data_IF_292735860382
#
_entry.id   IF_292735860382
#
_cell.length_a   1.000
_cell.length_b   1.000
_cell.length_c   1.000
_cell.angle_alpha   90.00
_cell.angle_beta   90.00
_cell.angle_gamma   90.00
#
_symmetry.space_group_name_H-M   'P 1'
#
loop_
_entity.id
_entity.type
_entity.pdbx_description
1 polymer ?
#
# COMPACT_ATOMS: atom_id res chain seq x y z
N UNK A 1 8.33 -24.60 -5.74
CA UNK A 1 7.09 -25.19 -4.65
C UNK A 1 6.18 -23.92 -4.53
N UNK A 2 4.87 -24.46 -5.45
CA UNK A 2 3.92 -23.29 -5.66
C UNK A 2 3.34 -22.54 -3.96
N UNK A 3 3.28 -21.27 -3.87
CA UNK A 3 3.04 -20.37 -2.37
C UNK A 3 1.64 -20.70 -2.73
N UNK A 4 0.82 -20.86 -3.46
CA UNK A 4 -0.45 -20.77 -3.48
C UNK A 4 -0.83 -22.36 -2.79
N UNK A 5 -0.29 -23.48 -2.98
CA UNK A 5 -0.34 -24.71 -2.62
C UNK A 5 -0.41 -24.60 -0.66
N UNK A 6 1.11 -23.57 -0.53
CA UNK A 6 0.79 -23.71 1.22
C UNK A 6 -0.31 -22.98 1.63
N UNK A 7 -1.18 -21.69 1.22
CA UNK A 7 -2.47 -21.50 2.02
C UNK A 7 -3.46 -22.84 2.15
N UNK A 8 -3.30 -23.33 0.82
CA UNK A 8 -4.48 -24.38 0.68
C UNK A 8 -3.99 -25.60 1.88
N UNK A 9 -3.10 -26.02 2.06
CA UNK A 9 -2.31 -26.59 3.02
C UNK A 9 -2.14 -26.64 4.49
N UNK A 10 -2.28 -24.89 4.62
CA UNK A 10 -2.35 -24.73 6.41
C UNK A 10 -3.80 -24.45 6.52
N UNK A 11 -4.71 -24.61 5.86
CA UNK A 11 -6.49 -24.60 6.29
C UNK A 11 -7.10 -25.48 5.64
N UNK A 12 -6.43 -26.76 5.56
CA UNK A 12 -7.52 -28.39 5.55
C UNK A 12 -8.40 -28.21 6.08
N UNK A 13 -9.68 -27.82 6.16
CA UNK A 13 -11.03 -28.14 6.63
C UNK A 13 -10.60 -29.63 6.06
N UNK A 14 -11.66 -29.75 7.35
CA UNK A 14 -11.80 -31.81 7.40
C UNK A 14 -12.53 -31.69 6.03
N UNK A 15 -11.97 -32.94 5.26
CA UNK A 15 -12.59 -33.11 3.86
C UNK A 15 -13.97 -33.94 4.43
N UNK A 16 -15.60 -33.38 4.25
CA UNK A 16 -16.44 -34.70 3.77
C UNK A 16 -16.17 -35.08 3.17
N UNK A 17 -16.11 -36.24 2.94
CA UNK A 17 -16.11 -37.20 1.86
C UNK A 17 -17.51 -37.26 1.03
N UNK A 18 -17.45 -36.76 -0.04
CA UNK A 18 -18.53 -36.14 -0.74
C UNK A 18 -17.93 -36.03 -2.43
N UNK A 19 -17.30 -36.76 -3.24
CA UNK A 19 -16.86 -36.43 -4.66
C UNK A 19 -18.14 -35.56 -5.31
N UNK A 20 -18.35 -34.54 -5.09
CA UNK A 20 -19.03 -33.96 -6.14
C UNK A 20 -18.42 -32.88 -6.63
N UNK A 21 -17.48 -32.15 -7.75
CA UNK A 21 -17.00 -31.10 -8.28
C UNK A 21 -17.63 -30.31 -7.96
N UNK A 22 -18.05 -29.41 -7.11
CA UNK A 22 -18.00 -28.15 -7.15
C UNK A 22 -17.08 -26.96 -6.50
N UNK A 23 -16.56 -26.06 -7.52
CA UNK A 23 -16.10 -25.01 -7.63
C UNK A 23 -16.27 -24.58 -6.28
N UNK A 24 -15.81 -24.47 -5.08
CA UNK A 24 -15.99 -24.23 -3.69
C UNK A 24 -15.66 -22.36 -4.17
N UNK A 25 -16.41 -22.13 -4.13
CA UNK A 25 -16.58 -20.47 -4.16
C UNK A 25 -16.00 -19.78 -2.59
N UNK A 26 -14.76 -19.93 -2.70
CA UNK A 26 -14.29 -19.12 -1.13
C UNK A 26 -14.48 -17.89 -1.30
N UNK A 27 -15.58 -17.10 0.24
CA UNK A 27 -16.10 -15.95 0.35
C UNK A 27 -14.54 -14.99 0.96
N UNK A 28 -14.52 -13.92 0.36
CA UNK A 28 -13.52 -13.44 1.36
C UNK A 28 -14.05 -11.60 1.80
N UNK A 29 -14.50 -11.09 2.69
CA UNK A 29 -14.43 -10.31 2.70
C UNK A 29 -13.29 -8.96 3.84
N UNK A 30 -12.90 -8.03 2.40
CA UNK A 30 -12.31 -7.09 3.03
C UNK A 30 -12.60 -5.80 3.84
N UNK A 31 -12.13 -5.71 5.14
CA UNK A 31 -12.86 -4.54 5.73
C UNK A 31 -11.92 -3.41 5.50
N UNK A 32 -12.23 -1.90 5.05
CA UNK A 32 -11.26 -0.84 4.56
C UNK A 32 -12.52 0.28 5.77
N UNK A 33 -11.70 0.70 6.82
CA UNK A 33 -11.85 2.47 7.07
C UNK A 33 -10.84 3.21 7.02
N UNK A 34 -10.92 3.86 5.53
CA UNK A 34 -10.38 5.39 5.53
C UNK A 34 -10.40 6.26 7.02
N UNK A 35 -8.62 6.17 7.28
CA UNK A 35 -8.45 7.44 7.85
C UNK A 35 -7.40 8.26 6.95
N UNK A 36 -6.72 7.98 6.67
CA UNK A 36 -5.27 9.00 5.08
C UNK A 36 -5.86 9.06 3.81
N UNK A 37 -6.89 9.38 3.78
CA UNK A 37 -7.85 10.00 2.31
C UNK A 37 -7.81 8.48 1.01
N UNK A 38 -6.43 8.29 0.68
CA UNK A 38 -6.31 7.79 -0.63
C UNK A 38 -5.40 6.36 -0.41
N UNK A 39 -4.24 6.39 1.16
CA UNK A 39 -3.42 5.77 1.53
C UNK A 39 -4.25 4.62 1.51
N UNK A 40 -5.44 4.08 2.76
CA UNK A 40 -5.78 3.11 3.06
C UNK A 40 -6.62 1.98 1.90
N UNK A 41 -7.54 2.88 1.40
CA UNK A 41 -8.21 2.11 0.29
C UNK A 41 -7.51 2.47 -0.91
N UNK A 42 -6.69 3.39 -1.38
CA UNK A 42 -5.40 2.60 -2.41
C UNK A 42 -4.85 0.94 -2.02
N UNK A 43 -4.52 0.87 -0.87
CA UNK A 43 -4.11 -0.61 -0.46
C UNK A 43 -4.62 -1.64 -0.58
N UNK A 44 -6.52 -1.30 -0.24
CA UNK A 44 -7.44 -1.96 -0.25
C UNK A 44 -7.78 -2.78 -1.53
N UNK A 45 -8.04 -1.50 -2.54
CA UNK A 45 -8.09 -2.10 -3.73
C UNK A 45 -7.24 -2.80 -4.58
N UNK A 46 -5.77 -2.15 -4.46
CA UNK A 46 -4.86 -3.47 -4.99
C UNK A 46 -4.97 -4.37 -4.21
N UNK A 47 -4.87 -5.11 -3.10
CA UNK A 47 -5.37 -6.16 -2.43
C UNK A 47 -6.09 -6.99 -3.17
N UNK A 48 -7.26 -6.17 -3.51
CA UNK A 48 -8.49 -7.06 -3.99
C UNK A 48 -8.51 -6.96 -5.55
N UNK A 49 -7.71 -6.36 -6.25
CA UNK A 49 -7.37 -6.58 -7.45
C UNK A 49 -6.38 -8.32 -7.87
N UNK A 50 -5.29 -7.94 -6.74
CA UNK A 50 -4.25 -8.96 -6.68
C UNK A 50 -4.35 -10.57 -6.28
N UNK A 51 -5.54 -10.53 -5.35
CA UNK A 51 -6.49 -11.44 -4.77
C UNK A 51 -7.22 -11.86 -6.05
N UNK A 52 -8.17 -10.91 -6.70
CA UNK A 52 -8.94 -12.00 -8.16
C UNK A 52 -8.11 -11.75 -9.28
N UNK A 53 -6.80 -11.21 -9.18
CA UNK A 53 -5.74 -12.02 -10.52
C UNK A 53 -5.27 -13.10 -10.06
N UNK A 54 -5.01 -14.17 -8.69
CA UNK A 54 -4.28 -14.72 -8.25
C UNK A 54 -5.22 -16.28 -8.20
N UNK A 55 -6.74 -16.27 -8.06
CA UNK A 55 -7.56 -16.64 -7.39
C UNK A 55 -8.64 -16.31 -7.57
N UNK A 56 -9.24 -16.69 -9.58
CA UNK A 56 -10.59 -16.35 -10.08
C UNK A 56 -11.93 -16.91 -9.68
N UNK A 57 -11.56 -17.92 -8.65
CA UNK A 57 -12.79 -18.60 -7.80
C UNK A 57 -13.42 -17.33 -6.64
N UNK A 58 -12.17 -16.52 -6.04
CA UNK A 58 -12.44 -15.95 -5.18
C UNK A 58 -13.77 -14.84 -5.15
N UNK A 59 -14.93 -14.57 -4.37
CA UNK A 59 -15.70 -13.87 -3.98
C UNK A 59 -15.69 -13.08 -3.10
N UNK A 60 -15.28 -11.63 -3.68
CA UNK A 60 -14.70 -10.69 -2.95
C UNK A 60 -15.75 -9.76 -2.44
N UNK A 61 -16.11 -9.41 -1.14
CA UNK A 61 -16.88 -8.29 -0.25
C UNK A 61 -15.97 -7.29 -0.23
N UNK A 62 -16.42 -6.04 -0.15
CA UNK A 62 -15.38 -5.13 0.51
C UNK A 62 -16.43 -4.43 0.96
N UNK A 63 -16.25 -3.76 2.67
CA UNK A 63 -16.84 -3.28 3.09
C UNK A 63 -16.00 -1.89 3.57
N UNK A 64 -16.54 -0.68 3.08
CA UNK A 64 -15.75 0.64 2.98
C UNK A 64 -16.02 1.63 3.40
N UNK A 65 -16.03 2.21 4.54
CA UNK A 65 -16.10 3.55 4.85
C UNK A 65 -16.35 5.06 4.40
N UNK A 66 -15.72 4.97 2.93
CA UNK A 66 -15.60 6.11 2.18
C UNK A 66 -15.40 5.92 1.15
N UNK A 67 -16.69 5.98 0.42
CA UNK A 67 -16.76 5.09 -0.99
C UNK A 67 -16.56 6.33 -1.64
N UNK A 68 -16.37 7.89 -1.25
CA UNK A 68 -16.01 8.61 -2.09
C UNK A 68 -14.42 9.27 -2.79
N UNK A 69 -13.81 8.23 -1.15
CA UNK A 69 -12.33 8.20 -1.43
C UNK A 69 -11.69 7.06 -2.54
N UNK A 70 -12.85 6.17 -2.39
CA UNK A 70 -13.03 4.89 -3.50
C UNK A 70 -13.10 5.30 -4.37
N UNK A 71 -14.42 5.84 -4.76
CA UNK A 71 -14.54 6.14 -6.34
C UNK A 71 -13.55 6.92 -7.01
N UNK A 72 -13.06 8.10 -6.52
CA UNK A 72 -11.86 8.69 -6.87
C UNK A 72 -10.67 7.93 -7.33
N UNK A 73 -10.69 6.45 -6.87
CA UNK A 73 -9.10 5.66 -6.82
C UNK A 73 -9.91 4.74 -8.23
N UNK A 74 -11.58 3.92 -8.11
CA UNK A 74 -12.15 3.21 -8.76
C UNK A 74 -13.21 4.06 -9.59
N UNK A 75 -12.69 4.39 -10.75
CA UNK A 75 -14.23 4.94 -11.42
C UNK A 75 -15.62 4.26 -11.75
N UNK A 76 -15.08 3.28 -11.72
CA UNK A 76 -16.93 2.19 -11.59
C UNK A 76 -17.23 2.06 -10.75
N UNK A 77 -16.92 2.96 -9.09
CA UNK A 77 -17.80 2.60 -7.60
C UNK A 77 -18.67 4.02 -8.07
N UNK A 78 -19.91 3.47 -7.81
CA UNK A 78 -20.93 5.01 -7.36
C UNK A 78 -20.87 5.26 -5.69
N UNK A 79 -20.29 6.10 -5.37
CA UNK A 79 -20.24 6.64 -3.57
C UNK A 79 -21.33 7.01 -3.17
N UNK A 80 -22.70 7.00 -3.85
CA UNK A 80 -24.22 7.09 -3.49
C UNK A 80 -24.69 5.91 -3.24
N UNK A 81 -24.22 5.08 -3.82
CA UNK A 81 -24.83 3.34 -3.72
C UNK A 81 -24.43 2.61 -1.82
N UNK A 82 -25.14 2.18 -1.26
CA UNK A 82 -24.70 1.69 0.13
C UNK A 82 -24.38 0.16 -0.28
N UNK A 83 -24.58 -0.63 -1.24
CA UNK A 83 -24.54 -1.71 -2.16
C UNK A 83 -24.39 -1.53 -2.93
N UNK A 84 -23.40 -2.54 -4.00
CA UNK A 84 -23.20 -2.06 -5.42
C UNK A 84 -22.12 -3.39 -6.00
N UNK A 85 -22.46 -3.79 -7.57
CA UNK A 85 -21.14 -4.86 -7.90
C UNK A 85 -20.39 -4.08 -8.62
N UNK A 86 -19.00 -3.98 -8.27
CA UNK A 86 -17.53 -3.45 -9.48
C UNK A 86 -16.87 -4.29 -9.30
N UNK A 87 -15.89 -4.43 -10.53
CA UNK A 87 -15.09 -4.89 -10.48
C UNK A 87 -14.84 -6.54 -10.35
N UNK A 88 -16.31 -6.75 -10.37
CA UNK A 88 -16.97 -8.21 -10.12
C UNK A 88 -17.07 -8.39 -8.62
N UNK A 89 -16.48 -7.51 -7.89
CA UNK A 89 -16.65 -7.32 -6.52
C UNK A 89 -18.29 -6.70 -5.53
N UNK A 90 -18.65 -7.58 -4.67
CA UNK A 90 -19.64 -6.77 -3.92
C UNK A 90 -19.28 -5.77 -3.02
N UNK A 91 -19.49 -4.46 -2.93
CA UNK A 91 -19.48 -3.32 -2.54
C UNK A 91 -20.08 -2.89 -1.91
N UNK A 92 -19.85 -2.84 0.05
CA UNK A 92 -20.64 -2.34 0.92
C UNK A 92 -20.25 -1.20 1.83
N UNK A 93 -21.14 0.23 1.56
CA UNK A 93 -20.82 1.20 2.67
C UNK A 93 -20.97 0.83 3.86
N UNK A 94 -19.77 0.78 4.49
CA UNK A 94 -19.74 0.22 6.10
C UNK A 94 -21.07 1.04 6.85
N UNK A 95 -21.08 2.07 6.22
CA UNK A 95 -22.62 3.10 7.49
C UNK A 95 -23.70 2.53 7.50
N UNK A 96 -24.02 1.76 6.40
CA UNK A 96 -25.65 1.19 5.89
C UNK A 96 -25.90 -0.25 7.02
N UNK A 97 -26.03 -0.02 8.14
CA UNK A 97 -26.27 -0.94 8.90
C UNK A 97 -27.74 -1.77 8.49
N UNK A 98 -28.54 -1.41 7.68
CA UNK A 98 -29.54 -2.15 7.82
C UNK A 98 -29.22 -3.09 6.81
N UNK A 99 -28.86 -2.59 5.25
CA UNK A 99 -28.23 -3.00 4.44
C UNK A 99 -27.00 -4.53 4.33
N UNK A 100 -25.97 -3.83 5.44
CA UNK A 100 -25.03 -4.33 5.93
C UNK A 100 -25.57 -6.08 6.63
N UNK A 101 -26.08 -5.63 7.56
CA UNK A 101 -26.72 -6.58 8.28
C UNK A 101 -27.85 -7.58 7.54
N UNK A 102 -28.98 -7.41 6.73
CA UNK A 102 -29.18 -7.99 5.59
C UNK A 102 -28.83 -9.12 4.84
N UNK A 103 -27.71 -8.29 4.02
CA UNK A 103 -26.32 -9.45 3.26
C UNK A 103 -25.66 -10.26 3.92
N UNK A 104 -25.24 -9.76 5.00
CA UNK A 104 -24.20 -10.59 5.70
C UNK A 104 -24.96 -11.41 6.69
N UNK A 105 -26.64 -11.75 7.34
CA UNK A 105 -27.46 -13.10 8.15
C UNK A 105 -27.38 -13.49 6.95
N UNK A 106 -27.89 -13.30 5.79
CA UNK A 106 -27.86 -14.35 4.59
C UNK A 106 -26.60 -14.92 4.01
N UNK A 107 -25.75 -14.33 4.40
CA UNK A 107 -24.00 -15.13 3.40
C UNK A 107 -22.96 -14.45 4.74
N UNK A 108 -22.67 -15.29 5.90
CA UNK A 108 -21.67 -15.23 6.77
C UNK A 108 -20.65 -15.06 6.10
N UNK A 109 -19.78 -14.01 6.59
CA UNK A 109 -18.21 -14.55 6.19
C UNK A 109 -17.67 -15.68 6.93
N UNK A 110 -17.03 -16.03 6.10
CA UNK A 110 -16.12 -17.43 6.44
C UNK A 110 -14.52 -16.42 6.55
N UNK A 111 -13.88 -15.71 5.79
CA UNK A 111 -12.80 -15.16 5.76
C UNK A 111 -12.74 -13.30 5.91
N UNK A 112 -12.05 -13.01 6.70
CA UNK A 112 -12.20 -11.39 7.14
C UNK A 112 -10.86 -10.73 6.63
N UNK A 113 -10.45 -10.03 5.76
CA UNK A 113 -8.96 -9.58 5.62
C UNK A 113 -9.78 -7.97 6.74
N UNK A 114 -9.16 -7.74 8.20
CA UNK A 114 -9.07 -6.57 8.54
C UNK A 114 -7.43 -5.76 8.27
N UNK A 115 -8.04 -4.38 7.50
CA UNK A 115 -6.82 -3.88 6.91
C UNK A 115 -6.44 -3.11 8.05
N UNK A 116 -5.22 -2.58 8.35
CA UNK A 116 -4.70 -1.87 9.43
C UNK A 116 -5.61 -1.58 10.74
N UNK A 117 -5.56 -2.49 11.42
CA UNK A 117 -6.62 -2.89 12.75
C UNK A 117 -8.14 -2.08 12.86
N UNK A 118 -8.47 -1.74 11.29
CA UNK A 118 -9.51 -1.01 11.39
C UNK A 118 -11.09 -1.28 12.02
N UNK A 119 -10.91 -2.39 12.39
CA UNK A 119 -12.12 -2.77 13.60
C UNK A 119 -13.43 -3.26 12.36
N UNK A 120 -14.38 -3.53 12.81
CA UNK A 120 -15.50 -3.84 12.37
C UNK A 120 -16.51 -3.00 12.99
N UNK A 121 -17.55 -2.24 11.51
CA UNK A 121 -18.81 -2.12 12.23
C UNK A 121 -19.69 -3.05 13.29
N UNK A 122 -20.16 -2.49 13.34
CA UNK A 122 -21.73 -2.63 14.96
C UNK A 122 -22.11 -3.81 14.69
N UNK A 123 -23.15 -3.55 13.65
CA UNK A 123 -24.00 -4.64 12.70
C UNK A 123 -23.01 -5.69 12.46
N UNK A 124 -21.22 -5.66 11.89
CA UNK A 124 -20.89 -6.74 12.02
C UNK A 124 -20.67 -7.47 12.89
N UNK A 125 -20.10 -7.02 13.90
CA UNK A 125 -19.85 -7.55 15.38
C UNK A 125 -21.12 -8.03 15.88
N UNK A 126 -22.08 -7.77 16.01
CA UNK A 126 -23.72 -8.84 16.32
C UNK A 126 -23.49 -10.03 15.47
N UNK A 127 -23.14 -9.76 14.03
CA UNK A 127 -23.28 -11.36 13.54
C UNK A 127 -22.10 -12.17 13.70
N UNK A 128 -20.78 -11.53 14.07
CA UNK A 128 -19.59 -12.24 14.27
C UNK A 128 -19.82 -13.13 15.61
N UNK A 129 -20.42 -12.56 16.71
CA UNK A 129 -20.41 -13.01 18.08
C UNK A 129 -21.74 -13.22 18.28
N UNK A 130 -23.00 -13.50 17.17
CA UNK A 130 -23.70 -13.79 17.82
C UNK A 130 -24.09 -15.07 18.47
N UNK A 131 -24.82 -15.39 19.79
CA UNK A 131 -24.79 -16.53 20.49
C UNK A 131 -25.54 -17.45 20.06
N UNK A 132 -26.40 -17.43 19.21
CA UNK A 132 -27.01 -18.23 18.48
C UNK A 132 -26.39 -19.26 17.34
N UNK A 133 -25.57 -18.23 16.87
CA UNK A 133 -24.74 -19.30 15.72
C UNK A 133 -24.20 -20.51 16.30
N UNK A 134 -24.40 -21.45 15.19
CA UNK A 134 -23.87 -22.61 15.38
C UNK A 134 -21.92 -22.80 15.91
N UNK A 135 -22.06 -23.89 16.63
CA UNK A 135 -20.33 -24.24 17.02
C UNK A 135 -19.11 -23.83 15.95
N UNK A 136 -19.94 -24.70 14.72
CA UNK A 136 -19.12 -25.16 13.59
C UNK A 136 -18.75 -23.96 12.28
N UNK A 137 -19.74 -22.75 12.55
CA UNK A 137 -19.71 -22.04 11.92
C UNK A 137 -18.51 -20.91 12.17
N UNK A 138 -17.04 -21.62 11.96
CA UNK A 138 -15.87 -20.85 12.12
C UNK A 138 -15.76 -19.27 11.11
N UNK A 139 -15.15 -18.48 11.74
CA UNK A 139 -14.58 -17.28 10.99
C UNK A 139 -13.10 -17.03 10.94
N UNK A 140 -12.58 -17.00 10.74
CA UNK A 140 -10.92 -16.41 10.29
C UNK A 140 -11.07 -15.05 10.06
N UNK A 141 -10.64 -14.32 11.11
CA UNK A 141 -10.06 -12.89 10.94
C UNK A 141 -8.31 -13.00 10.74
N UNK A 142 -8.19 -12.04 9.48
CA UNK A 142 -6.70 -11.87 9.41
C UNK A 142 -6.56 -10.80 9.45
N UNK A 143 -5.83 -10.06 10.53
CA UNK A 143 -5.78 -8.76 10.64
C UNK A 143 -4.40 -8.28 9.53
N UNK A 144 -4.31 -7.27 8.73
CA UNK A 144 -3.25 -7.04 7.81
C UNK A 144 -2.89 -5.74 8.32
N UNK A 145 -1.86 -5.86 8.72
CA UNK A 145 -0.93 -4.62 9.63
C UNK A 145 -0.07 -3.31 8.54
N UNK A 146 0.51 -2.51 8.99
CA UNK A 146 0.74 -1.42 7.76
C UNK A 146 2.45 -2.02 7.81
N UNK A 147 2.70 -1.56 6.26
CA UNK A 147 4.11 -2.25 6.12
C UNK A 147 5.09 -1.58 6.57
N UNK A 148 5.95 -2.60 7.14
CA UNK A 148 7.05 -2.03 8.32
C UNK A 148 8.33 -2.65 8.13
N UNK A 149 9.59 -2.24 8.34
CA UNK A 149 11.14 -2.65 8.04
C UNK A 149 11.40 -3.29 9.22
N UNK A 150 10.70 -3.04 10.74
CA UNK A 150 11.44 -3.19 11.67
C UNK A 150 11.25 -4.49 11.99
N UNK A 151 12.27 -5.39 13.26
CA UNK A 151 12.41 -6.68 13.20
C UNK A 151 11.12 -7.15 14.63
N UNK A 152 10.34 -6.59 14.68
CA UNK A 152 9.36 -7.25 15.55
C UNK A 152 7.94 -7.54 14.94
N UNK A 153 8.32 -7.17 13.37
CA UNK A 153 7.16 -7.76 12.46
C UNK A 153 7.66 -9.55 12.33
N UNK A 154 8.90 -9.94 12.27
CA UNK A 154 8.90 -11.60 12.25
C UNK A 154 8.30 -12.09 13.25
N UNK A 155 8.21 -11.47 14.82
CA UNK A 155 7.85 -12.44 15.79
C UNK A 155 6.19 -11.98 15.91
N UNK A 156 5.47 -10.64 15.45
CA UNK A 156 4.12 -10.55 15.21
C UNK A 156 3.40 -11.05 14.00
N UNK A 157 3.94 -12.10 12.90
CA UNK A 157 3.73 -12.64 11.73
C UNK A 157 2.96 -13.59 11.92
N UNK A 158 2.03 -13.81 11.51
CA UNK A 158 0.82 -14.90 11.64
C UNK A 158 0.87 -15.52 13.91
N UNK A 159 0.73 -14.18 13.93
CA UNK A 159 0.78 -13.99 15.72
C UNK A 159 -1.04 -14.83 16.42
N UNK A 160 -1.61 -15.45 16.69
CA UNK A 160 -2.57 -15.71 17.09
C UNK A 160 -3.48 -14.44 17.96
N UNK A 161 -4.28 -13.68 18.11
CA UNK A 161 -5.02 -12.97 18.73
C UNK A 161 -6.00 -13.75 19.62
N UNK A 162 -6.69 -13.64 20.62
CA UNK A 162 -8.01 -13.91 21.45
C UNK A 162 -9.10 -13.20 20.88
N UNK A 163 -9.84 -13.65 21.17
CA UNK A 163 -11.19 -12.94 21.12
C UNK A 163 -12.11 -13.63 21.59
N UNK A 164 -13.64 -12.57 21.62
CA UNK A 164 -14.75 -13.01 22.71
C UNK A 164 -15.58 -14.45 22.54
N UNK A 165 -14.49 -14.98 21.32
CA UNK A 165 -16.11 -16.13 20.89
C UNK A 165 -15.21 -17.26 20.54
N UNK A 166 -14.59 -18.60 20.59
CA UNK A 166 -14.15 -20.01 19.97
C UNK A 166 -14.46 -20.16 18.32
N UNK A 167 -15.16 -19.89 18.12
CA UNK A 167 -16.03 -19.72 16.77
C UNK A 167 -14.80 -18.91 15.56
N UNK A 168 -14.72 -17.62 16.37
CA UNK A 168 -13.64 -16.26 15.84
C UNK A 168 -12.47 -16.59 16.04
N UNK A 169 -11.77 -17.34 14.76
CA UNK A 169 -10.62 -16.80 14.80
C UNK A 169 -9.60 -15.68 14.23
N UNK A 170 -8.57 -15.35 15.06
CA UNK A 170 -7.63 -13.88 14.52
C UNK A 170 -6.73 -14.15 14.43
N UNK A 171 -5.79 -13.43 13.40
CA UNK A 171 -4.12 -13.71 13.21
C UNK A 171 -3.62 -12.47 12.76
N UNK A 172 -2.64 -12.02 13.21
CA UNK A 172 -1.88 -11.31 12.27
C UNK A 172 -0.91 -11.22 10.98
N UNK A 173 -1.41 -10.58 10.13
CA UNK A 173 -0.51 -10.50 9.00
C UNK A 173 0.38 -9.49 9.12
N UNK A 174 1.43 -9.37 8.84
CA UNK A 174 2.88 -8.50 9.15
C UNK A 174 3.26 -8.35 7.76
N UNK A 175 3.01 -7.51 6.89
CA UNK A 175 3.81 -7.15 5.79
C UNK A 175 5.24 -6.57 5.67
N UNK A 176 5.95 -6.99 4.91
CA UNK A 176 7.12 -6.51 5.42
C UNK A 176 8.39 -6.80 5.20
N UNK A 177 9.80 -7.16 4.72
CA UNK A 177 10.53 -7.51 4.03
C UNK A 177 11.84 -8.29 4.60
N UNK A 178 10.99 -9.47 5.31
CA UNK A 178 11.99 -10.67 5.30
C UNK A 178 11.03 -11.38 5.27
N UNK A 179 11.72 -13.11 5.30
CA UNK A 179 11.33 -14.82 5.14
C UNK A 179 9.80 -15.06 6.04
N UNK A 180 10.58 -14.06 6.78
CA UNK A 180 9.59 -14.48 8.12
C UNK A 180 7.95 -13.38 8.11
N UNK A 181 7.60 -12.55 7.04
CA UNK A 181 7.11 -11.50 7.16
C UNK A 181 6.08 -11.71 5.73
N UNK A 182 4.85 -11.11 5.68
CA UNK A 182 3.62 -11.38 4.80
C UNK A 182 4.54 -10.90 3.35
N UNK A 183 5.50 -10.33 3.28
CA UNK A 183 6.45 -9.58 2.28
C UNK A 183 4.71 -8.60 1.33
N UNK A 184 5.56 -8.11 0.18
CA UNK A 184 4.49 -7.08 -0.23
C UNK A 184 3.81 -7.69 -1.66
N UNK A 185 2.37 -6.95 -1.93
CA UNK A 185 1.95 -7.45 -3.25
C UNK A 185 2.80 -6.76 -4.22
N UNK A 186 2.90 -7.95 -4.97
CA UNK A 186 3.17 -8.24 -6.07
C UNK A 186 2.53 -8.92 -7.53
N UNK A 187 1.65 -8.04 -7.40
CA UNK A 187 0.02 -8.13 -8.77
C UNK A 187 0.87 -8.22 -10.34
N UNK A 188 -0.04 -9.02 -11.06
CA UNK A 188 0.95 -9.42 -12.53
C UNK A 188 0.99 -8.47 -13.21
N UNK A 189 0.31 -7.20 -13.12
CA UNK A 189 0.58 -5.50 -14.17
C UNK A 189 1.82 -4.87 -13.45
N UNK A 190 2.06 -5.51 -12.49
CA UNK A 190 3.43 -4.51 -11.98
C UNK A 190 4.72 -5.35 -12.35
N UNK A 191 4.32 -6.71 -12.23
CA UNK A 191 5.32 -7.33 -12.68
C UNK A 191 5.40 -7.22 -14.64
N UNK A 192 4.84 -7.23 -14.81
CA UNK A 192 3.89 -6.92 -16.78
C UNK A 192 5.13 -5.38 -16.71
N UNK A 193 4.45 -3.72 -16.01
CA UNK A 193 5.34 -2.94 -16.26
C UNK A 193 6.52 -3.26 -15.76
N UNK A 194 7.66 -4.05 -14.89
CA UNK A 194 8.48 -3.69 -14.51
C UNK A 194 9.22 -4.61 -15.74
N UNK A 195 9.04 -5.25 -16.01
CA UNK A 195 9.62 -6.36 -17.40
C UNK A 195 9.74 -5.40 -18.73
N UNK A 196 9.24 -4.01 -18.85
CA UNK A 196 9.15 -3.40 -20.10
C UNK A 196 10.67 -2.41 -19.67
N UNK A 197 11.10 -2.06 -18.85
CA UNK A 197 11.85 -1.22 -18.57
C UNK A 197 13.20 -1.93 -18.82
N UNK A 198 13.12 -2.22 -20.41
CA UNK A 198 15.21 -2.70 -21.03
C UNK A 198 15.35 -1.27 -21.49
N UNK A 199 16.44 -0.73 -20.70
CA UNK A 199 17.68 0.33 -21.73
C UNK A 199 17.19 1.16 -21.76
N UNK A 200 16.78 2.33 -20.89
CA UNK A 200 17.14 3.67 -20.96
C UNK A 200 18.37 4.18 -21.22
N UNK A 201 18.95 4.37 -22.27
CA UNK A 201 20.15 5.46 -22.59
C UNK A 201 19.11 6.57 -23.13
N UNK A 202 18.72 7.44 -22.31
CA UNK A 202 18.51 8.87 -22.48
C UNK A 202 19.29 9.62 -22.13
N UNK A 203 19.80 11.12 -22.88
CA UNK A 203 20.26 12.54 -22.71
C UNK A 203 19.67 12.92 -21.19
N UNK A 204 18.09 12.42 -21.03
CA UNK A 204 17.65 12.95 -19.73
C UNK A 204 17.32 11.98 -18.82
N UNK A 205 17.23 12.90 -17.64
CA UNK A 205 17.04 11.80 -16.12
C UNK A 205 16.07 12.59 -15.68
N UNK A 206 15.30 11.14 -15.94
CA UNK A 206 13.72 11.55 -15.45
C UNK A 206 13.38 10.95 -13.83
N UNK A 207 13.00 11.85 -13.46
CA UNK A 207 12.22 11.52 -11.94
C UNK A 207 10.83 12.19 -11.57
N UNK A 208 10.32 11.01 -10.81
CA UNK A 208 9.14 11.25 -10.03
C UNK A 208 8.94 11.96 -8.77
N UNK A 209 8.20 13.06 -8.62
CA UNK A 209 7.83 13.99 -7.37
C UNK A 209 7.27 13.68 -6.75
N UNK A 210 6.87 12.59 -5.55
CA UNK A 210 5.45 12.62 -4.60
C UNK A 210 5.84 12.79 -3.45
N UNK A 211 5.32 13.76 -2.50
CA UNK A 211 6.02 14.13 -1.20
C UNK A 211 4.64 14.97 -0.48
N UNK A 212 4.97 14.58 0.82
CA UNK A 212 3.93 15.38 1.59
C UNK A 212 4.32 17.33 1.77
N UNK A 213 3.68 18.39 2.18
CA UNK A 213 3.98 19.31 1.86
C UNK A 213 5.36 19.99 2.55
N UNK A 214 6.27 20.16 2.30
CA UNK A 214 7.53 20.62 2.84
C UNK A 214 8.37 21.83 1.56
N UNK A 215 9.49 22.52 2.25
CA UNK A 215 9.95 23.21 1.85
C UNK A 215 10.75 22.27 0.80
N UNK A 216 10.62 22.48 -1.07
CA UNK A 216 11.05 21.86 -1.74
C UNK A 216 12.63 22.33 -2.27
N UNK A 217 13.24 23.63 -2.18
CA UNK A 217 14.25 24.34 -2.62
C UNK A 217 15.21 23.89 -2.53
N UNK A 218 15.50 22.88 -1.38
CA UNK A 218 16.71 22.09 -1.22
C UNK A 218 16.69 20.91 -2.88
N UNK A 219 15.60 20.64 -2.55
CA UNK A 219 15.62 19.52 -3.38
C UNK A 219 16.06 19.96 -4.93
N UNK A 220 15.34 20.91 -5.39
CA UNK A 220 15.60 21.93 -6.89
C UNK A 220 16.86 22.12 -7.00
N UNK A 221 17.52 23.21 -6.21
CA UNK A 221 18.89 23.09 -6.03
C UNK A 221 19.77 22.18 -6.19
N UNK A 222 19.72 21.09 -5.52
CA UNK A 222 20.03 19.48 -5.69
C UNK A 222 20.04 18.84 -7.43
N UNK A 223 18.87 19.00 -8.06
CA UNK A 223 19.06 18.93 -9.08
C UNK A 223 19.51 19.26 -10.15
N UNK A 224 19.26 20.84 -10.00
CA UNK A 224 19.91 22.07 -10.89
C UNK A 224 21.47 21.43 -10.79
N UNK A 225 22.50 21.46 -9.49
CA UNK A 225 23.78 20.58 -9.17
C UNK A 225 24.04 19.73 -10.06
N UNK A 226 23.26 18.65 -10.06
CA UNK A 226 23.56 17.31 -10.57
C UNK A 226 23.61 17.79 -12.05
N UNK A 227 22.30 18.50 -12.51
CA UNK A 227 21.99 18.58 -14.37
C UNK A 227 23.46 19.48 -14.58
N UNK A 228 24.18 20.36 -13.67
CA UNK A 228 25.51 21.47 -14.21
C UNK A 228 26.83 20.26 -14.24
N UNK A 229 26.89 19.08 -13.18
CA UNK A 229 27.75 18.57 -12.67
C UNK A 229 27.81 17.31 -13.68
N UNK A 230 26.93 16.90 -14.16
CA UNK A 230 26.91 15.47 -15.18
C UNK A 230 26.53 16.10 -16.50
N UNK A 231 25.84 17.12 -16.96
CA UNK A 231 25.22 17.51 -17.85
C UNK A 231 24.19 16.89 -18.61
N UNK A 232 23.82 15.32 -17.73
CA UNK A 232 22.47 15.21 -18.11
C UNK A 232 21.22 16.29 -18.31
N UNK A 233 20.60 16.65 -19.04
CA UNK A 233 18.93 16.81 -18.97
C UNK A 233 18.20 16.27 -17.48
N UNK A 234 17.76 17.42 -16.79
CA UNK A 234 16.84 16.40 -15.79
C UNK A 234 15.32 16.95 -16.08
N UNK A 235 14.37 15.98 -16.22
CA UNK A 235 12.90 16.22 -16.24
C UNK A 235 12.12 15.44 -15.26
N UNK A 236 11.48 16.52 -14.44
CA UNK A 236 10.76 16.00 -12.89
C UNK A 236 9.48 15.72 -13.07
N UNK A 237 8.72 14.94 -13.27
CA UNK A 237 7.32 14.54 -13.29
C UNK A 237 6.72 14.89 -11.55
N UNK A 238 5.85 15.78 -11.94
CA UNK A 238 5.29 16.50 -10.40
C UNK A 238 4.34 15.72 -10.48
N UNK A 239 3.99 14.99 -9.38
CA UNK A 239 2.84 14.49 -8.81
C UNK A 239 1.49 15.43 -8.28
N UNK A 240 0.54 15.01 -8.72
CA UNK A 240 -0.21 15.86 -7.87
C UNK A 240 -0.64 15.85 -6.09
N UNK A 241 -1.26 16.94 -5.78
CA UNK A 241 -1.16 16.52 -3.96
C UNK A 241 -0.37 17.85 -3.15
N UNK A 242 -0.34 17.64 -2.30
CA UNK A 242 0.09 18.56 -1.25
C UNK A 242 1.49 19.26 -1.60
N UNK A 243 2.31 18.31 -2.37
CA UNK A 243 3.87 19.10 -3.00
C UNK A 243 3.66 20.08 -4.04
N UNK A 244 2.60 19.90 -4.50
CA UNK A 244 3.24 20.19 -6.12
C UNK A 244 3.12 22.21 -6.11
N UNK A 245 2.32 22.65 -5.04
CA UNK A 245 2.45 23.99 -5.50
C UNK A 245 3.47 24.97 -4.30
N UNK A 246 4.24 24.14 -3.01
CA UNK A 246 5.47 24.39 -2.35
C UNK A 246 6.27 24.05 -3.58
N UNK A 247 6.45 22.70 -4.50
CA UNK A 247 7.97 22.71 -5.49
C UNK A 247 8.13 23.33 -6.54
N UNK A 248 6.49 23.68 -7.04
CA UNK A 248 6.76 24.83 -8.23
C UNK A 248 6.82 26.27 -7.99
N UNK A 249 6.84 26.75 -6.71
CA UNK A 249 6.96 27.93 -6.16
C UNK A 249 8.72 28.21 -6.13
N UNK A 250 9.03 27.07 -5.49
CA UNK A 250 10.50 26.85 -5.42
C UNK A 250 11.15 26.81 -6.64
N UNK A 251 10.99 25.80 -7.47
CA UNK A 251 11.12 26.17 -9.02
C UNK A 251 11.11 27.16 -9.94
N UNK A 252 10.05 27.92 -9.49
CA UNK A 252 10.03 29.15 -10.05
C UNK A 252 11.11 30.18 -9.57
N UNK A 253 11.31 30.23 -8.36
CA UNK A 253 11.92 30.93 -7.44
C UNK A 253 13.62 30.97 -7.98
N UNK A 254 13.95 29.65 -8.23
CA UNK A 254 15.23 29.19 -8.72
C UNK A 254 15.61 29.55 -10.39
N UNK A 255 14.70 30.42 -10.65
CA UNK A 255 14.46 30.51 -12.35
C UNK A 255 14.43 29.13 -13.35
N UNK A 256 13.89 27.92 -12.73
CA UNK A 256 13.34 27.25 -13.94
C UNK A 256 14.59 26.41 -14.37
N UNK A 257 15.14 25.88 -13.50
CA UNK A 257 16.57 25.06 -14.21
C UNK A 257 16.59 23.99 -14.42
N UNK A 258 15.32 23.38 -14.78
CA UNK A 258 15.25 21.90 -15.30
C UNK A 258 13.70 21.65 -15.87
N UNK A 259 13.37 20.86 -16.62
CA UNK A 259 12.09 20.50 -16.99
C UNK A 259 11.27 19.94 -16.05
N UNK A 260 9.99 21.00 -15.70
CA UNK A 260 8.82 20.22 -14.64
C UNK A 260 7.77 20.11 -15.60
N UNK A 261 6.96 18.84 -15.61
CA UNK A 261 5.80 18.19 -16.12
C UNK A 261 5.11 17.74 -14.73
N UNK A 262 4.00 18.45 -14.97
CA UNK A 262 2.73 18.64 -13.69
C UNK A 262 1.70 17.09 -14.14
N UNK A 263 1.91 16.25 -13.28
CA UNK A 263 0.70 15.59 -13.52
C UNK A 263 -0.56 15.29 -13.23
N UNK A 264 -1.60 15.04 -14.04
CA UNK A 264 -3.01 14.72 -13.16
C UNK A 264 -2.73 13.60 -12.08
N UNK A 265 -3.65 13.79 -11.48
CA UNK A 265 -3.88 12.32 -10.93
C UNK A 265 -4.17 10.85 -12.00
N UNK A 266 -3.65 9.85 -11.58
CA UNK A 266 -3.13 8.47 -12.10
C UNK A 266 -3.78 7.92 -11.62
N UNK A 267 -4.77 6.61 -12.63
CA UNK A 267 -4.97 5.00 -12.39
C UNK A 267 -3.87 4.26 -11.81
N UNK A 268 -3.93 3.24 -10.49
CA UNK A 268 -2.79 3.02 -9.91
C UNK A 268 -1.53 2.28 -11.08
N UNK A 269 -2.65 1.48 -11.84
CA UNK A 269 -1.60 0.93 -13.04
C UNK A 269 -0.58 1.61 -13.29
N UNK A 270 -1.53 2.90 -13.90
CA UNK A 270 -0.38 4.04 -14.46
C UNK A 270 0.57 4.81 -13.44
N UNK A 271 0.23 4.63 -12.37
CA UNK A 271 1.49 5.38 -11.12
C UNK A 271 2.40 3.89 -11.10
N UNK A 272 2.24 2.52 -10.80
CA UNK A 272 2.92 1.77 -10.61
C UNK A 272 4.02 1.41 -12.09
N UNK A 273 3.37 1.76 -13.35
CA UNK A 273 4.05 1.88 -14.33
C UNK A 273 5.51 3.27 -14.51
N UNK A 274 4.75 4.16 -14.33
CA UNK A 274 5.24 5.41 -13.87
C UNK A 274 6.58 5.20 -13.20
N UNK A 275 6.51 4.31 -11.55
CA UNK A 275 7.90 4.28 -10.91
C UNK A 275 8.66 3.40 -11.56
N UNK A 276 7.99 2.57 -12.35
CA UNK A 276 8.74 1.57 -13.15
C UNK A 276 10.01 2.08 -14.15
N UNK A 277 9.70 3.24 -15.08
CA UNK A 277 10.28 3.77 -16.02
C UNK A 277 10.62 5.31 -15.44
N UNK A 278 11.13 5.82 -14.05
CA UNK A 278 11.66 6.54 -13.89
C UNK A 278 12.89 5.86 -14.00
N UNK A 279 14.12 7.16 -13.75
CA UNK A 279 15.61 7.01 -13.25
C UNK A 279 15.51 7.15 -11.23
N UNK A 280 14.77 7.43 -11.07
CA UNK A 280 14.87 8.30 -9.81
C UNK A 280 13.30 8.44 -8.86
N UNK A 281 12.77 7.95 -7.60
CA UNK A 281 12.04 8.21 -7.09
C UNK A 281 11.48 9.08 -6.05
N UNK A 282 10.74 10.42 -5.59
CA UNK A 282 10.59 10.81 -4.35
C UNK A 282 9.11 10.14 -3.83
N UNK A 283 9.00 9.14 -3.40
CA UNK A 283 7.79 8.57 -2.84
C UNK A 283 7.50 8.94 -1.30
N UNK A 284 5.92 9.04 -0.82
CA UNK A 284 5.69 8.76 0.16
C UNK A 284 4.33 8.38 0.77
N UNK A 285 4.47 7.91 1.93
CA UNK A 285 3.34 7.12 2.41
C UNK A 285 3.78 5.53 2.09
N UNK A 286 2.97 4.46 2.50
CA UNK A 286 3.42 3.17 2.17
C UNK A 286 3.37 2.33 1.16
N UNK A 287 1.83 2.37 0.86
CA UNK A 287 1.41 2.10 -1.17
C UNK A 287 2.54 2.28 -2.19
N UNK A 288 3.21 3.83 -1.93
CA UNK A 288 4.41 4.11 -2.70
C UNK A 288 5.73 3.49 -2.91
N UNK A 289 6.06 3.79 -1.56
CA UNK A 289 7.23 2.70 -0.57
C UNK A 289 6.98 1.33 -1.30
N UNK A 290 5.90 0.79 -1.01
CA UNK A 290 5.98 -0.78 -1.50
C UNK A 290 6.61 -0.95 -3.14
N UNK A 291 5.74 0.39 -4.15
CA UNK A 291 5.97 -0.28 -5.01
C UNK A 291 7.37 0.16 -5.38
N UNK A 292 7.88 1.65 -4.80
CA UNK A 292 9.42 1.96 -5.28
C UNK A 292 10.17 0.62 -4.67
N UNK A 293 10.15 0.14 -3.92
CA UNK A 293 11.08 -1.14 -3.25
C UNK A 293 11.03 -2.36 -4.31
N UNK A 294 9.39 -2.18 -5.12
CA UNK A 294 9.60 -3.81 -6.03
C UNK A 294 9.44 -2.88 -7.08
N UNK A 295 9.80 -1.55 -7.75
CA UNK A 295 10.47 -1.41 -8.94
C UNK A 295 11.89 -1.33 -9.58
N UNK A 296 12.93 -2.02 -8.31
CA UNK A 296 14.35 -1.84 -8.30
C UNK A 296 14.94 -0.54 -8.95
N UNK A 297 14.24 0.63 -8.70
CA UNK A 297 14.59 2.17 -9.24
C UNK A 297 14.66 2.64 -7.73
N UNK A 298 15.97 3.90 -7.95
CA UNK A 298 17.06 4.01 -6.70
C UNK A 298 15.47 4.99 -6.12
N UNK A 299 14.86 5.52 -4.82
CA UNK A 299 14.72 6.07 -4.35
C UNK A 299 14.52 7.40 -2.89
N UNK A 300 13.44 7.92 -3.09
CA UNK A 300 13.80 8.25 -1.25
C UNK A 300 11.91 8.38 -0.76
N UNK A 301 12.27 7.83 0.44
CA UNK A 301 10.68 7.99 1.33
C UNK A 301 10.43 9.08 2.08
N UNK A 302 9.16 9.68 2.04
CA UNK A 302 8.66 10.77 3.30
C UNK A 302 7.97 10.06 3.63
N UNK A 303 8.10 9.16 4.98
CA UNK A 303 7.16 8.47 5.94
C UNK A 303 5.92 9.60 6.81
N UNK A 304 5.30 9.10 6.63
CA UNK A 304 3.89 10.14 7.46
C UNK A 304 4.57 10.30 8.88
N UNK A 305 4.38 11.86 9.18
CA UNK A 305 4.67 12.42 10.55
C UNK A 305 4.45 11.51 11.77
N UNK A 306 4.87 11.42 12.50
CA UNK A 306 3.95 10.53 13.52
C UNK A 306 4.50 10.89 14.61
N UNK A 307 3.64 11.37 16.11
CA UNK A 307 3.89 11.46 17.21
C UNK A 307 5.30 10.47 17.52
N UNK A 308 5.56 11.78 17.98
CA UNK A 308 7.31 11.68 18.94
C UNK A 308 8.38 10.87 18.09
N UNK A 309 8.13 11.53 16.53
CA UNK A 309 9.41 11.02 15.67
C UNK A 309 9.04 9.52 15.26
N UNK A 310 8.14 8.79 15.75
CA UNK A 310 7.98 7.25 15.27
C UNK A 310 8.47 7.18 14.00
N UNK A 311 7.99 7.75 12.90
CA UNK A 311 8.39 7.55 11.31
C UNK A 311 9.80 7.64 11.16
N UNK A 312 10.66 8.44 12.43
CA UNK A 312 12.01 8.41 12.04
C UNK A 312 12.62 6.89 12.44
N UNK A 313 12.11 5.96 12.93
CA UNK A 313 12.47 4.69 13.77
C UNK A 313 12.01 4.09 12.45
N UNK A 314 10.72 4.06 12.03
CA UNK A 314 10.79 3.05 10.45
C UNK A 314 11.78 3.43 9.54
N UNK A 315 11.85 4.93 9.22
CA UNK A 315 12.97 5.51 8.44
C UNK A 315 14.05 4.35 8.50
N UNK A 316 14.72 4.42 9.93
CA UNK A 316 16.07 3.84 9.96
C UNK A 316 15.78 2.77 10.21
N UNK A 317 15.02 1.94 10.30
CA UNK A 317 14.76 0.23 9.98
C UNK A 317 14.58 -0.11 8.42
N UNK A 318 14.11 0.65 7.95
CA UNK A 318 14.24 0.62 6.33
C UNK A 318 15.66 1.03 5.65
N UNK A 319 16.08 1.44 6.50
CA UNK A 319 17.59 2.04 5.61
C UNK A 319 18.18 1.08 6.37
N UNK A 320 18.73 0.40 7.68
CA UNK A 320 19.01 -0.41 7.83
C UNK A 320 18.87 -2.04 6.80
N UNK A 321 17.93 -2.02 6.23
CA UNK A 321 17.79 -3.32 5.17
C UNK A 321 18.38 -2.75 4.07
N UNK A 322 18.30 -1.92 3.71
CA UNK A 322 19.10 -1.05 2.08
C UNK A 322 20.44 -1.68 2.61
N UNK A 323 20.95 -1.15 3.72
CA UNK A 323 22.26 -1.14 3.98
C UNK A 323 23.29 -2.33 3.01
N UNK A 324 23.09 -3.45 3.36
CA UNK A 324 23.92 -4.61 2.67
C UNK A 324 23.86 -3.98 0.97
N UNK A 325 23.05 -3.93 0.25
CA UNK A 325 23.50 -3.53 -0.97
C UNK A 325 23.82 -2.58 -1.61
N UNK A 326 24.13 -1.75 -0.43
CA UNK A 326 24.66 -0.22 -0.89
C UNK A 326 26.41 0.04 -0.26
N UNK A 327 27.41 0.22 -1.03
CA UNK A 327 28.69 0.84 -1.01
C UNK A 327 28.72 1.26 0.56
N UNK A 328 29.76 1.14 1.45
CA UNK A 328 29.21 2.04 2.90
C UNK A 328 29.57 3.84 2.35
N UNK A 329 29.97 4.09 1.89
CA UNK A 329 29.67 5.81 1.66
C UNK A 329 28.97 6.41 0.95
N UNK A 330 27.99 5.30 -0.12
CA UNK A 330 26.95 6.09 -0.89
C UNK A 330 25.39 5.67 0.65
N UNK A 331 26.04 4.43 1.07
CA UNK A 331 24.83 4.23 2.19
C UNK A 331 24.81 5.53 3.69
N UNK A 332 25.95 6.33 3.70
CA UNK A 332 26.36 7.11 4.75
C UNK A 332 25.47 8.06 3.79
N UNK A 333 25.64 9.24 2.98
CA UNK A 333 24.98 9.84 2.06
C UNK A 333 23.77 9.27 2.13
N UNK A 334 22.66 8.45 1.65
CA UNK A 334 21.84 8.17 2.07
C UNK A 334 20.98 8.29 3.08
N UNK A 335 21.65 7.24 4.14
CA UNK A 335 21.13 7.42 5.07
C UNK A 335 20.89 9.55 5.78
N UNK A 336 22.02 10.07 6.13
CA UNK A 336 21.94 11.28 6.17
C UNK A 336 20.94 12.15 5.34
N UNK A 337 21.08 11.63 4.36
CA UNK A 337 20.36 12.52 3.37
C UNK A 337 18.45 12.26 3.45
N UNK A 338 18.03 11.03 3.46
CA UNK A 338 16.51 10.39 3.97
C UNK A 338 16.41 10.87 5.31
N UNK A 339 17.45 10.90 6.43
CA UNK A 339 16.99 11.66 7.67
C UNK A 339 16.71 12.71 7.61
N UNK A 340 17.80 13.55 7.03
CA UNK A 340 17.42 15.35 7.36
C UNK A 340 15.90 15.48 5.99
N UNK A 341 15.75 14.41 4.85
CA UNK A 341 14.49 14.70 4.21
C UNK A 341 13.38 14.39 5.17
N UNK A 342 13.48 13.72 6.43
CA UNK A 342 12.10 13.26 7.03
C UNK A 342 11.77 14.15 7.95
N UNK A 343 12.75 15.20 8.70
CA UNK A 343 12.75 15.65 10.01
C UNK A 343 11.99 17.12 9.06
N UNK A 344 11.11 17.58 10.04
CA UNK A 344 10.59 19.40 9.66
C UNK A 344 11.23 20.05 10.06
N UNK A 345 12.42 20.57 10.66
CA UNK A 345 13.25 21.17 10.65
C UNK A 345 14.04 21.62 9.57
N UNK A 346 13.86 22.62 8.91
CA UNK A 346 14.79 23.06 8.10
C UNK A 346 16.23 22.66 8.04
N UNK A 347 16.72 21.79 7.69
CA UNK A 347 18.06 21.32 8.36
C UNK A 347 18.69 21.52 6.91
N UNK A 348 18.50 22.85 5.51
CA UNK A 348 19.11 22.92 4.67
C UNK A 348 20.56 22.91 4.36
N UNK A 349 21.05 22.82 5.17
CA UNK A 349 22.61 23.06 4.83
C UNK A 349 23.23 21.85 4.54
N UNK A 350 22.75 21.00 5.60
CA UNK A 350 23.30 18.96 5.39
C UNK A 350 23.18 18.54 4.45
N UNK A 351 22.25 18.91 3.40
CA UNK A 351 21.95 18.63 1.49
C UNK A 351 22.30 19.11 0.80
N UNK A 352 23.97 19.90 1.03
CA UNK A 352 24.45 20.24 -0.11
C UNK A 352 26.18 20.49 0.13
N UNK A 353 26.13 19.07 1.12
CA UNK A 353 27.99 18.40 1.33
C UNK A 353 27.54 17.62 1.01
#
# INVERSE_FOLDING_TARGET
MDRAHAIRTAYRMPADNNDNNTNDILDVTLLCKVVDNFGDIGFVYRLARALTQEDTSLHLRLIVSDLASFAALAPEVDATKDEQTSYGWQIFNWNADETGRRAFRQNPPAIILECFQCGRPDWLEDILFDKAARPDDIVQIINIDYLTAEDYADDFHLLKSGTRSPRVKKINFMPGFTDKTGGLILDRDFVKARKTNSSYQTDVFTLVFFSYERNCMPVVKALEAFQTQTGQKVRLLLAAGKSHAPFMNAWKKAGKPFIVESLSFLPQEAWDALLCHSDFNFVRGEDSLSRACLSGIPFVWQAYIQEQDYHLVQLSALNQRLRPYLAPPLFSAYDAYTRAYNVEKDQTDALLQ
#
